data_IF_897321782229
#
_entry.id   IF_897321782229
#
_cell.length_a   1.000
_cell.length_b   1.000
_cell.length_c   1.000
_cell.angle_alpha   90.00
_cell.angle_beta   90.00
_cell.angle_gamma   90.00
#
_symmetry.space_group_name_H-M   'P 1'
#
loop_
_entity.id
_entity.type
_entity.pdbx_description
1 polymer ?
#
# COMPACT_ATOMS: atom_id res chain seq x y z
N UNK A 1 -2.93 17.56 11.12
CA UNK A 1 -2.63 16.62 11.20
C UNK A 1 -4.51 16.18 10.94
N UNK A 2 -4.91 16.49 9.66
CA UNK A 2 -6.24 15.94 9.26
C UNK A 2 -6.30 14.98 9.25
N UNK A 3 -6.92 13.39 10.01
CA UNK A 3 -6.97 12.44 10.23
C UNK A 3 -8.59 12.41 9.54
N UNK A 4 -8.91 12.25 8.17
CA UNK A 4 -9.74 12.12 7.58
C UNK A 4 -10.20 10.34 7.63
N UNK A 5 -10.53 9.88 8.48
CA UNK A 5 -11.61 8.68 8.82
C UNK A 5 -12.79 8.85 7.82
N UNK A 6 -12.08 8.16 6.55
CA UNK A 6 -13.40 8.08 5.07
C UNK A 6 -13.90 7.05 5.80
N UNK A 7 -15.03 6.93 6.60
CA UNK A 7 -15.91 5.99 6.64
C UNK A 7 -16.60 5.87 5.27
N UNK A 8 -16.32 5.08 3.96
CA UNK A 8 -16.25 4.16 3.17
C UNK A 8 -17.29 3.13 3.23
N UNK A 9 -18.35 3.10 3.98
CA UNK A 9 -19.41 2.03 4.79
C UNK A 9 -20.14 1.50 3.42
N UNK A 10 -19.92 1.79 2.06
CA UNK A 10 -20.47 1.03 1.15
C UNK A 10 -20.03 1.18 -0.69
N UNK A 11 -19.06 0.21 -0.64
CA UNK A 11 -18.25 -0.25 -2.43
C UNK A 11 -19.11 -1.36 -2.64
N UNK A 12 -20.17 -1.63 -2.63
CA UNK A 12 -20.62 -2.57 -3.49
C UNK A 12 -20.38 -2.24 -4.98
N UNK A 13 -19.51 -2.87 -6.05
CA UNK A 13 -19.78 -3.11 -7.06
C UNK A 13 -19.23 -1.22 -7.77
N UNK A 14 -18.20 -0.32 -7.06
CA UNK A 14 -17.51 0.65 -8.00
C UNK A 14 -16.15 0.18 -7.88
N UNK A 15 -15.15 1.23 -8.86
CA UNK A 15 -13.69 0.26 -8.75
C UNK A 15 -13.32 1.59 -8.04
N UNK A 16 -12.17 1.00 -6.92
CA UNK A 16 -11.79 1.68 -5.75
C UNK A 16 -10.98 2.73 -6.08
N UNK A 17 -10.78 4.18 -5.72
CA UNK A 17 -10.27 4.92 -6.51
C UNK A 17 -10.19 6.25 -5.44
N UNK A 18 -9.25 6.87 -4.97
CA UNK A 18 -8.33 8.08 -4.06
C UNK A 18 -8.05 9.11 -4.62
N UNK A 19 -8.10 9.28 -5.93
CA UNK A 19 -7.83 10.61 -6.89
C UNK A 19 -6.98 11.14 -6.69
N UNK A 20 -7.05 12.47 -6.43
CA UNK A 20 -6.20 13.31 -5.88
C UNK A 20 -6.28 13.82 -4.43
N UNK A 21 -6.45 12.84 -3.61
CA UNK A 21 -6.76 13.53 -2.25
C UNK A 21 -5.80 13.91 -1.57
N UNK A 22 -5.82 15.17 -0.48
CA UNK A 22 -4.60 15.75 -0.30
C UNK A 22 -4.06 15.51 1.11
N UNK A 23 -4.87 13.47 1.48
CA UNK A 23 -4.60 12.79 3.06
C UNK A 23 -3.22 12.39 2.97
N UNK A 24 -2.58 12.72 4.01
CA UNK A 24 -1.59 12.48 4.14
C UNK A 24 -1.08 10.65 5.25
N UNK A 25 -2.29 10.19 5.52
CA UNK A 25 -2.53 8.72 6.64
C UNK A 25 -3.94 8.52 6.06
N UNK A 26 -3.95 6.79 5.59
CA UNK A 26 -5.26 6.15 5.32
C UNK A 26 -4.54 5.30 5.89
N UNK A 27 -6.29 4.68 6.68
CA UNK A 27 -5.88 3.61 7.21
C UNK A 27 -7.52 2.72 7.21
N UNK A 28 -8.06 1.83 6.77
CA UNK A 28 -9.05 0.80 6.08
C UNK A 28 -8.52 -0.27 6.54
N UNK A 29 -9.73 -0.94 7.53
CA UNK A 29 -9.85 -2.43 7.83
C UNK A 29 -11.22 -2.58 7.82
N UNK A 30 -11.84 -2.69 6.85
CA UNK A 30 -13.17 -2.67 6.51
C UNK A 30 -14.20 -3.82 5.62
N UNK A 31 -12.95 -4.74 5.60
CA UNK A 31 -13.70 -5.65 4.43
C UNK A 31 -13.20 -5.33 3.02
N UNK A 32 -12.39 -4.45 2.66
CA UNK A 32 -12.46 -3.95 1.39
C UNK A 32 -12.02 -5.30 0.18
N UNK A 33 -12.68 -5.29 -1.01
CA UNK A 33 -12.67 -6.35 -1.65
C UNK A 33 -11.80 -5.65 -3.13
N UNK A 34 -11.39 -6.49 -3.96
CA UNK A 34 -10.87 -5.95 -5.04
C UNK A 34 -9.29 -5.92 -5.72
N UNK A 35 -8.73 -5.19 -6.93
CA UNK A 35 -7.35 -4.85 -7.10
C UNK A 35 -7.31 -3.51 -5.81
N UNK A 36 -6.01 -3.30 -5.82
CA UNK A 36 -5.04 -2.05 -5.98
C UNK A 36 -5.38 -1.02 -6.74
N UNK A 37 -5.76 0.69 -6.18
CA UNK A 37 -6.22 1.20 -7.31
C UNK A 37 -5.00 2.03 -7.85
N UNK A 38 -4.80 2.05 -9.18
CA UNK A 38 -3.45 2.42 -9.93
C UNK A 38 -3.74 4.41 -9.56
N UNK A 39 -4.66 5.11 -8.95
CA UNK A 39 -4.71 6.39 -8.96
C UNK A 39 -4.24 6.34 -7.53
N UNK A 40 -3.52 5.63 -6.61
CA UNK A 40 -3.11 5.82 -5.56
C UNK A 40 -1.97 6.68 -5.85
N UNK A 41 -1.23 6.46 -7.04
CA UNK A 41 -0.18 6.97 -6.85
C UNK A 41 -0.42 8.49 -7.72
N UNK A 42 -1.54 8.93 -7.73
CA UNK A 42 -1.67 10.79 -7.79
C UNK A 42 -1.67 11.28 -6.53
N UNK A 43 -1.41 10.57 -5.10
CA UNK A 43 -1.03 10.95 -4.06
C UNK A 43 0.76 10.81 -3.19
N UNK A 44 0.80 11.01 -4.52
CA UNK A 44 2.96 10.65 -4.11
C UNK A 44 3.54 11.96 -3.44
N UNK A 45 2.79 12.91 -3.63
CA UNK A 45 3.07 13.94 -2.55
C UNK A 45 2.73 14.10 -1.69
N UNK A 46 1.73 13.85 -1.03
CA UNK A 46 0.90 13.83 0.19
C UNK A 46 0.75 12.61 0.93
N UNK A 47 0.44 11.41 0.64
CA UNK A 47 0.26 10.12 1.55
C UNK A 47 2.03 10.21 1.97
N UNK A 48 1.96 9.65 2.87
CA UNK A 48 3.01 9.28 4.01
C UNK A 48 2.60 8.00 5.04
N UNK A 49 1.28 7.43 4.89
CA UNK A 49 1.19 6.30 5.48
C UNK A 49 -0.12 5.74 4.87
N UNK A 50 0.18 4.57 4.88
CA UNK A 50 -1.16 3.37 3.96
C UNK A 50 -0.95 2.49 4.99
N UNK A 51 -2.27 2.04 5.48
CA UNK A 51 -2.53 0.82 6.25
C UNK A 51 -3.39 0.33 6.21
N UNK A 52 -4.21 -0.89 5.15
CA UNK A 52 -4.81 -1.83 4.75
C UNK A 52 -5.04 -2.83 5.47
N UNK A 53 -4.61 -3.29 6.44
CA UNK A 53 -4.51 -4.69 6.73
C UNK A 53 -6.01 -4.81 7.23
N UNK A 54 -6.01 -6.47 7.01
CA UNK A 54 -7.16 -7.02 7.40
C UNK A 54 -8.68 -6.97 5.99
N UNK A 55 -8.25 -6.81 5.10
CA UNK A 55 -9.42 -6.29 3.95
C UNK A 55 -9.14 -8.02 3.10
N UNK A 56 -9.87 -7.76 1.93
CA UNK A 56 -9.81 -8.28 0.90
C UNK A 56 -9.54 -8.18 -0.59
N UNK A 57 -8.25 -7.43 -0.68
CA UNK A 57 -7.11 -6.56 -1.40
C UNK A 57 -7.21 -7.72 -2.18
N UNK A 58 -6.83 -8.34 -3.88
CA UNK A 58 -6.46 -9.48 -4.27
C UNK A 58 -5.76 -9.17 -5.58
N UNK A 59 -4.81 -9.91 -6.01
CA UNK A 59 -3.94 -9.55 -7.54
C UNK A 59 -2.69 -9.03 -7.68
N UNK A 60 -1.77 -8.68 -8.01
CA UNK A 60 -0.82 -7.40 -8.24
C UNK A 60 -0.70 -6.43 -7.34
N UNK A 61 0.13 -5.46 -7.24
CA UNK A 61 0.65 -4.38 -7.20
C UNK A 61 0.99 -3.80 -7.89
N UNK A 62 0.14 -2.44 -8.65
CA UNK A 62 0.30 -2.27 -9.93
C UNK A 62 2.03 -1.52 -9.59
N UNK A 63 2.18 -1.30 -10.81
CA UNK A 63 3.77 -0.49 -11.16
C UNK A 63 4.19 0.83 -10.20
N UNK A 64 2.91 1.32 -10.46
CA UNK A 64 2.89 3.01 -9.99
C UNK A 64 3.35 3.09 -8.19
N UNK A 65 2.81 2.10 -7.79
CA UNK A 65 3.25 1.93 -6.47
C UNK A 65 4.78 2.68 -5.81
N UNK A 66 5.38 2.46 -6.70
CA UNK A 66 7.16 3.26 -6.87
C UNK A 66 7.37 5.03 -6.98
N UNK A 67 5.95 5.21 -7.14
CA UNK A 67 5.80 7.11 -7.08
C UNK A 67 5.70 7.37 -6.11
N UNK A 68 5.10 6.52 -4.80
CA UNK A 68 4.60 7.16 -3.30
C UNK A 68 6.39 7.28 -2.81
N UNK A 69 7.33 7.92 -3.40
CA UNK A 69 8.25 8.16 -2.37
C UNK A 69 8.45 8.86 -1.28
N UNK A 70 7.50 9.41 -0.66
CA UNK A 70 6.95 10.10 0.00
C UNK A 70 6.43 9.14 1.52
N UNK A 71 6.01 8.00 0.87
CA UNK A 71 5.54 7.10 1.96
C UNK A 71 6.42 6.39 3.10
N UNK A 72 6.07 6.43 4.15
CA UNK A 72 7.05 6.24 5.34
C UNK A 72 6.53 4.53 5.88
N UNK A 73 5.16 4.36 6.08
CA UNK A 73 4.42 2.90 6.33
C UNK A 73 3.90 2.45 5.18
N UNK A 74 4.00 1.31 4.83
CA UNK A 74 3.08 0.90 3.82
C UNK A 74 2.89 -0.92 4.68
N UNK A 75 1.71 -1.09 5.27
CA UNK A 75 0.84 -2.25 5.52
C UNK A 75 -0.21 -2.72 4.71
N UNK A 76 -0.18 -3.52 4.38
CA UNK A 76 -0.88 -4.49 3.57
C UNK A 76 -1.00 -5.41 3.95
N UNK A 77 -0.89 -6.50 4.92
CA UNK A 77 -1.16 -7.14 5.93
C UNK A 77 -2.23 -8.13 5.59
N UNK A 78 -2.81 -9.04 5.83
CA UNK A 78 -4.28 -10.09 5.67
C UNK A 78 -4.90 -9.77 4.92
N UNK A 79 -3.94 -9.57 3.63
CA UNK A 79 -5.12 -9.59 2.30
C UNK A 79 -4.94 -10.51 1.51
N UNK A 80 -5.46 -11.00 0.78
CA UNK A 80 -5.15 -11.50 -0.50
C UNK A 80 -4.11 -11.89 -1.71
N UNK A 81 -3.00 -10.20 -1.55
CA UNK A 81 -2.10 -10.16 -2.67
C UNK A 81 -1.68 -11.27 -3.21
N UNK A 82 -1.70 -11.42 -4.18
CA UNK A 82 -0.73 -12.45 -5.37
C UNK A 82 0.89 -12.13 -6.40
N UNK A 83 1.19 -12.94 -6.70
CA UNK A 83 2.54 -13.04 -7.36
C UNK A 83 3.59 -12.36 -6.73
N UNK A 84 4.75 -11.81 -7.29
CA UNK A 84 5.82 -10.52 -6.90
C UNK A 84 5.32 -9.36 -6.55
N UNK A 85 5.92 -8.75 -5.44
CA UNK A 85 6.04 -7.73 -5.34
C UNK A 85 7.21 -7.04 -6.66
N UNK A 86 6.31 -6.16 -7.08
CA UNK A 86 6.92 -4.98 -7.64
C UNK A 86 8.00 -4.39 -7.57
N UNK A 87 9.01 -4.40 -8.83
CA UNK A 87 10.63 -3.84 -8.88
C UNK A 87 10.39 -2.49 -8.61
N UNK A 88 9.72 -1.56 -8.88
CA UNK A 88 9.34 -0.10 -8.25
C UNK A 88 9.54 0.17 -6.78
N UNK A 89 8.78 -0.65 -6.28
CA UNK A 89 9.05 -0.82 -4.52
C UNK A 89 10.46 0.10 -4.40
N UNK A 90 11.49 -0.37 -4.56
CA UNK A 90 12.75 0.02 -4.66
C UNK A 90 13.16 1.56 -4.77
N UNK A 91 11.74 2.22 -5.22
CA UNK A 91 11.80 3.62 -5.73
C UNK A 91 10.95 4.34 -4.74
N UNK A 92 10.45 3.91 -3.64
CA UNK A 92 9.40 4.00 -2.20
C UNK A 92 11.10 4.45 -1.33
N UNK A 93 11.35 5.16 -1.30
CA UNK A 93 12.84 5.75 -0.87
C UNK A 93 12.51 6.39 0.30
N UNK A 94 11.48 6.73 0.89
CA UNK A 94 10.77 7.32 2.00
C UNK A 94 10.51 6.34 2.71
N UNK A 95 10.12 4.89 2.50
CA UNK A 95 9.92 3.75 3.14
C UNK A 95 10.44 3.42 4.23
N UNK A 96 9.71 3.31 5.92
CA UNK A 96 10.88 2.63 6.59
C UNK A 96 9.19 1.55 7.17
N UNK A 97 8.74 0.95 7.00
CA UNK A 97 8.11 0.45 7.03
C UNK A 97 7.18 -0.69 5.94
N UNK A 98 7.84 -1.17 5.99
CA UNK A 98 6.88 -2.62 4.65
C UNK A 98 6.12 -3.88 5.73
N UNK A 99 5.12 -4.11 5.46
CA UNK A 99 4.28 -5.08 6.19
C UNK A 99 3.24 -5.47 4.94
N UNK A 100 3.77 -6.93 4.51
CA UNK A 100 2.76 -7.50 3.45
C UNK A 100 3.12 -8.95 3.97
N UNK A 101 2.61 -9.26 5.12
CA UNK A 101 2.56 -10.55 5.61
C UNK A 101 1.07 -10.69 5.59
N UNK A 102 0.51 -12.41 5.62
CA UNK A 102 -0.25 -12.73 5.92
C UNK A 102 -1.47 -12.49 4.14
N UNK A 103 -0.26 -12.41 2.96
CA UNK A 103 -0.92 -12.23 1.65
C UNK A 103 -0.35 -13.95 1.26
N UNK A 104 -0.84 -13.87 -0.46
CA UNK A 104 0.13 -15.10 -1.04
C UNK A 104 1.04 -14.70 -2.26
N UNK A 105 1.57 -13.27 -1.67
CA UNK A 105 2.98 -12.50 -2.44
C UNK A 105 3.90 -14.19 -2.61
N UNK A 106 4.29 -14.21 -4.08
CA UNK A 106 5.55 -15.16 -4.63
C UNK A 106 6.98 -14.62 -4.93
N UNK A 107 7.86 -15.64 -5.14
CA UNK A 107 9.18 -14.58 -5.47
C UNK A 107 10.11 -14.14 -4.77
N UNK A 108 11.23 -13.89 -5.07
CA UNK A 108 11.97 -13.00 -4.08
C UNK A 108 11.85 -11.63 -3.48
N UNK A 109 11.35 -11.68 -1.84
CA UNK A 109 11.57 -10.46 -1.49
C UNK A 109 12.33 -9.62 -2.64
N UNK A 110 12.58 -8.28 -3.10
CA UNK A 110 13.43 -7.60 -3.63
C UNK A 110 14.39 -7.20 -2.73
N UNK A 111 15.93 -7.56 -3.48
CA UNK A 111 16.67 -6.89 -2.36
C UNK A 111 16.72 -5.69 -1.76
N UNK A 112 16.44 -4.66 -2.95
CA UNK A 112 16.06 -3.38 -2.63
C UNK A 112 14.81 -2.98 -0.85
N UNK A 113 14.28 -3.81 -0.82
CA UNK A 113 13.60 -3.85 0.59
C UNK A 113 14.30 -4.20 1.66
N UNK A 114 15.26 -4.81 1.47
CA UNK A 114 16.07 -4.96 2.94
C UNK A 114 17.01 -3.91 2.95
N UNK A 115 17.55 -3.25 1.86
CA UNK A 115 18.91 -2.11 2.04
C UNK A 115 17.77 -1.01 2.66
N UNK A 116 16.26 -0.99 2.22
CA UNK A 116 15.49 0.64 2.99
C UNK A 116 15.08 0.40 4.34
N UNK A 117 14.75 -1.04 4.61
CA UNK A 117 14.67 -1.20 6.11
C UNK A 117 15.77 -1.44 6.82
N UNK A 118 16.64 -1.02 6.53
CA UNK A 118 18.32 -0.46 7.67
C UNK A 118 18.63 -1.00 8.55
N UNK A 119 18.71 -2.43 8.51
CA UNK A 119 19.83 -3.70 9.02
C UNK A 119 19.72 -3.45 10.42
N UNK A 120 18.72 -3.01 11.33
CA UNK A 120 18.58 -3.08 12.81
C UNK A 120 17.22 -3.41 13.43
N UNK A 121 16.60 -4.39 13.20
CA UNK A 121 15.04 -4.22 14.23
C UNK A 121 15.16 -5.40 13.87
N UNK A 122 15.55 -7.04 14.17
CA UNK A 122 15.21 -8.41 14.36
C UNK A 122 14.47 -8.11 15.68
#
# INVERSE_FOLDING_TARGET
MVIEIIKIQNWYGKKFDFGNSPVSVIVLANKFHGCFPRSLSNMSETLNELVLTNNGLRFCLPIDIGLLKNLTVFDISYNKMMFELPENVREMVGLEKLNVAHNMFSGAIPESVYEVTGSDKV
#
